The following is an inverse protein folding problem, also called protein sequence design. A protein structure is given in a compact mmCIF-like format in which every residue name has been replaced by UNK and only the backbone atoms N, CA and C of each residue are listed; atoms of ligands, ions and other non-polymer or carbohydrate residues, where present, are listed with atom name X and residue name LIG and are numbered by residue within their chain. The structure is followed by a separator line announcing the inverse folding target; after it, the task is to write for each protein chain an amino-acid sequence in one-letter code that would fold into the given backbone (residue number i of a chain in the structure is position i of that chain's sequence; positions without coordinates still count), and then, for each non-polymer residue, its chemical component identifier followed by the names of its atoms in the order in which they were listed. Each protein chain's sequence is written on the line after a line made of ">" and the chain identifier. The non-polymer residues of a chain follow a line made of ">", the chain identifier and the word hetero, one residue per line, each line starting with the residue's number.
data_IF_399342787759
#
_entry.id   IF_399342787759
#
_cell.length_a   1.000
_cell.length_b   1.000
_cell.length_c   1.000
_cell.angle_alpha   90.00
_cell.angle_beta   90.00
_cell.angle_gamma   90.00
#
_symmetry.space_group_name_H-M   'P 1'
#
loop_
_entity.id
_entity.type
_entity.pdbx_description
1 polymer ?
#
# COMPACT_ATOMS: atom_id res chain seq x y z
N UNK A 1 -13.41 -1.73 3.19
CA UNK A 1 -12.86 -3.59 2.99
C UNK A 1 -11.63 -3.63 2.07
N UNK A 2 -11.40 -3.08 0.78
CA UNK A 2 -10.25 -3.13 0.40
C UNK A 2 -8.83 -2.47 1.15
N UNK A 3 -8.68 -1.93 1.85
CA UNK A 3 -7.37 -1.36 2.67
C UNK A 3 -7.59 -2.07 3.96
N UNK A 4 -8.62 -2.96 4.42
CA UNK A 4 -8.12 -4.13 5.41
C UNK A 4 -7.66 -5.61 5.03
N UNK A 5 -7.95 -5.40 4.18
CA UNK A 5 -7.69 -6.98 3.08
C UNK A 5 -5.78 -6.78 2.95
N UNK A 6 -5.77 -5.29 1.92
CA UNK A 6 -4.44 -5.09 1.44
C UNK A 6 -3.73 -4.75 3.08
N UNK A 7 -4.00 -4.63 4.14
CA UNK A 7 -2.97 -4.30 5.27
C UNK A 7 -2.86 -5.89 5.65
N UNK A 8 -3.72 -6.46 5.56
CA UNK A 8 -3.90 -8.05 6.12
C UNK A 8 -2.75 -9.03 5.33
N UNK A 9 -2.80 -8.26 4.05
CA UNK A 9 -2.28 -9.29 3.24
C UNK A 9 -0.27 -8.83 3.27
N UNK A 10 -0.04 -7.38 3.45
CA UNK A 10 1.22 -6.93 3.64
C UNK A 10 1.57 -7.28 4.98
N UNK A 11 0.92 -7.62 5.96
CA UNK A 11 1.16 -7.54 7.47
C UNK A 11 1.97 -8.83 7.25
N UNK A 12 1.04 -9.80 7.13
CA UNK A 12 1.42 -11.53 6.80
C UNK A 12 2.72 -11.71 6.07
N UNK A 13 2.50 -11.38 5.40
CA UNK A 13 3.92 -11.58 3.96
C UNK A 13 5.09 -11.15 4.83
N UNK A 14 5.15 -9.60 5.28
CA UNK A 14 6.23 -9.54 5.57
C UNK A 14 6.60 -9.98 7.21
N UNK A 15 5.36 -10.71 7.68
CA UNK A 15 6.22 -11.14 9.28
C UNK A 15 6.74 -12.62 8.71
N UNK A 16 5.97 -13.17 7.68
CA UNK A 16 6.74 -14.62 7.39
C UNK A 16 8.12 -14.05 6.65
N UNK A 17 8.17 -13.05 6.37
CA UNK A 17 9.53 -12.86 5.73
C UNK A 17 10.60 -12.46 6.80
N UNK A 18 10.26 -12.05 8.11
CA UNK A 18 10.58 -12.57 9.63
C UNK A 18 10.71 -10.68 9.57
N UNK A 19 9.59 -9.42 8.97
CA UNK A 19 9.86 -8.47 9.65
C UNK A 19 9.00 -8.32 10.76
N UNK A 20 9.26 -7.38 12.01
CA UNK A 20 8.22 -6.74 12.81
C UNK A 20 7.44 -5.59 12.19
N UNK A 21 6.20 -6.32 12.11
CA UNK A 21 5.49 -5.45 11.71
C UNK A 21 4.20 -5.02 11.97
N UNK A 22 3.79 -3.25 12.60
CA UNK A 22 2.89 -3.10 12.88
C UNK A 22 1.93 -2.45 12.20
N UNK A 23 0.33 -2.45 12.48
CA UNK A 23 -0.13 -1.36 11.24
C UNK A 23 -0.86 -0.47 12.27
N UNK A 24 -1.69 0.79 11.21
CA UNK A 24 -2.09 1.57 11.92
C UNK A 24 -3.66 1.99 10.88
N UNK A 25 -4.83 1.74 11.23
CA UNK A 25 -5.62 1.72 10.52
C UNK A 25 -6.59 3.41 10.83
N UNK A 26 -6.33 4.45 9.52
CA UNK A 26 -6.87 6.09 10.40
C UNK A 26 -7.90 5.78 10.40
N UNK A 27 -8.60 7.02 11.42
CA UNK A 27 -9.97 7.39 11.49
C UNK A 27 -10.18 8.17 10.23
N UNK A 28 -10.95 7.82 9.91
CA UNK A 28 -11.62 8.74 8.65
C UNK A 28 -12.29 10.28 9.37
N UNK A 29 -12.76 10.01 10.62
CA UNK A 29 -13.58 11.35 11.47
C UNK A 29 -12.44 12.39 11.96
N UNK A 30 -11.08 11.54 12.51
CA UNK A 30 -10.27 12.77 12.88
C UNK A 30 -8.59 12.87 11.73
N UNK A 31 -8.38 11.91 10.70
CA UNK A 31 -7.83 11.99 9.82
C UNK A 31 -7.79 12.73 8.66
N UNK A 32 -9.01 12.22 8.01
CA UNK A 32 -9.49 12.26 6.90
C UNK A 32 -9.36 11.05 5.96
N UNK A 33 -8.79 10.68 4.76
CA UNK A 33 -8.44 9.76 3.98
C UNK A 33 -7.13 9.63 3.83
N UNK A 34 -6.19 8.15 4.43
CA UNK A 34 -4.99 7.72 3.84
C UNK A 34 -3.48 8.48 5.01
N UNK A 35 -2.37 8.30 4.91
CA UNK A 35 -1.51 8.75 5.43
C UNK A 35 -1.52 10.30 5.82
N UNK A 36 -0.95 10.72 6.50
CA UNK A 36 -1.15 12.33 7.24
C UNK A 36 0.38 12.49 7.80
N UNK A 37 0.48 13.91 8.06
CA UNK A 37 2.11 13.96 8.84
C UNK A 37 1.96 13.07 10.35
N UNK A 38 0.97 13.38 10.86
CA UNK A 38 1.02 13.09 12.41
C UNK A 38 1.28 11.24 12.35
N UNK A 39 1.02 10.98 11.14
CA UNK A 39 0.77 9.16 11.25
C UNK A 39 2.43 9.21 11.15
N UNK A 40 3.49 9.56 10.19
CA UNK A 40 5.00 9.52 10.24
C UNK A 40 5.78 10.08 11.69
N UNK A 41 4.96 10.78 12.10
CA UNK A 41 5.84 11.28 13.19
C UNK A 41 5.78 10.46 14.85
N UNK A 42 4.16 9.51 14.72
CA UNK A 42 4.03 8.37 15.29
C UNK A 42 5.01 7.69 14.77
N UNK A 43 5.46 7.15 14.15
CA UNK A 43 6.13 6.03 13.08
C UNK A 43 7.77 5.86 13.55
N UNK A 44 8.41 7.48 13.34
CA UNK A 44 9.60 7.61 13.81
C UNK A 44 9.39 8.36 15.74
N UNK A 45 8.58 7.85 16.21
CA UNK A 45 8.09 8.19 18.00
C UNK A 45 8.45 6.77 18.24
N UNK A 46 7.62 5.84 17.48
CA UNK A 46 7.49 4.24 17.83
C UNK A 46 9.08 3.40 17.23
N UNK A 47 9.95 4.13 16.38
CA UNK A 47 11.33 3.73 16.44
C UNK A 47 10.85 2.48 14.99
N UNK A 48 9.76 3.20 14.20
CA UNK A 48 10.12 2.27 12.73
C UNK A 48 10.96 2.93 11.68
N UNK A 49 11.34 1.81 10.90
CA UNK A 49 12.10 2.55 9.86
C UNK A 49 11.29 2.79 8.77
N UNK A 50 10.77 2.12 8.55
CA UNK A 50 10.09 1.73 7.00
C UNK A 50 8.67 1.98 7.08
N UNK A 51 7.54 3.21 6.64
CA UNK A 51 6.09 3.33 6.22
C UNK A 51 5.85 2.40 4.90
N UNK A 52 5.03 1.54 4.56
CA UNK A 52 4.35 1.49 3.68
C UNK A 52 2.63 1.68 3.67
N UNK A 53 1.88 2.17 2.84
CA UNK A 53 0.71 2.75 2.57
C UNK A 53 0.01 1.47 1.61
N UNK A 54 -0.88 0.99 2.04
CA UNK A 54 -1.94 0.09 1.23
C UNK A 54 -2.98 0.58 0.93
N UNK A 55 -3.65 0.51 -0.21
CA UNK A 55 -4.43 1.01 -0.58
C UNK A 55 -5.16 3.02 0.13
N UNK A 56 -4.00 3.49 -0.13
CA UNK A 56 -3.93 4.83 0.03
C UNK A 56 -2.53 5.31 -0.18
N UNK A 57 -2.30 6.70 -0.26
CA UNK A 57 -1.86 7.73 -0.31
C UNK A 57 -0.88 8.41 -1.59
N UNK A 58 -1.47 8.05 -3.29
CA UNK A 58 -1.43 8.59 -4.09
C UNK A 58 -1.13 10.36 -4.19
N UNK A 59 -1.84 10.66 -3.19
CA UNK A 59 -1.99 12.61 -3.11
C UNK A 59 -1.30 12.98 -1.67
N UNK A 60 -0.71 12.06 -1.29
CA UNK A 60 -0.23 12.48 0.42
C UNK A 60 1.19 13.21 0.58
N UNK A 61 1.42 14.28 -0.31
CA UNK A 61 2.51 15.08 -0.85
C UNK A 61 2.63 15.55 0.68
N UNK A 62 2.03 16.00 1.61
CA UNK A 62 3.15 16.35 2.98
C UNK A 62 3.20 15.52 4.33
N UNK A 63 2.85 14.48 3.69
CA UNK A 63 3.40 13.13 4.45
C UNK A 63 4.50 12.69 4.19
N UNK A 64 4.60 12.47 2.41
CA UNK A 64 6.25 12.26 2.26
C UNK A 64 6.94 13.45 2.83
N UNK A 65 7.31 14.61 2.11
CA UNK A 65 7.49 15.78 2.70
C UNK A 65 7.74 15.53 4.40
N UNK A 66 7.16 15.02 4.92
CA UNK A 66 7.29 15.06 6.61
C UNK A 66 8.10 13.71 6.58
N UNK A 67 8.00 12.50 6.33
CA UNK A 67 8.68 11.52 6.23
C UNK A 67 10.41 11.70 5.66
N UNK A 68 10.59 12.30 4.48
CA UNK A 68 11.70 13.11 4.07
C UNK A 68 12.16 13.90 4.92
N UNK A 69 11.61 14.46 5.35
CA UNK A 69 12.52 15.90 7.44
C UNK A 69 12.66 14.60 8.18
N UNK A 70 11.83 13.56 8.53
CA UNK A 70 12.16 13.19 9.59
C UNK A 70 13.25 11.74 9.27
N UNK A 71 13.85 11.36 8.12
CA UNK A 71 14.74 10.58 7.91
C UNK A 71 13.75 8.99 8.00
N UNK A 72 12.70 9.23 7.72
CA UNK A 72 11.74 7.69 7.61
C UNK A 72 11.51 7.42 6.43
N UNK A 73 11.79 5.83 5.74
CA UNK A 73 11.46 5.41 4.38
C UNK A 73 10.09 5.44 3.95
N UNK A 74 9.52 5.92 2.84
CA UNK A 74 7.79 6.07 2.71
C UNK A 74 7.86 4.86 1.48
N UNK A 75 7.29 4.30 1.18
CA UNK A 75 6.20 3.31 0.14
C UNK A 75 5.07 3.99 0.04
N UNK A 76 4.73 4.05 -0.85
CA UNK A 76 3.26 4.07 -1.17
C UNK A 76 2.44 2.72 -1.61
N UNK A 77 1.63 2.20 -1.92
CA UNK A 77 0.83 0.96 -2.49
C UNK A 77 -0.43 1.47 -2.31
N UNK A 78 -0.71 2.23 -3.99
CA UNK A 78 -2.27 2.19 -4.28
C UNK A 78 -2.59 2.38 -5.86
N UNK A 79 -3.86 2.40 -5.68
CA UNK A 79 -4.68 2.49 -7.22
C UNK A 79 -5.74 3.41 -7.18
N UNK A 80 -6.07 4.26 -6.90
CA UNK A 80 -6.52 5.50 -6.48
C UNK A 80 -6.12 6.38 -7.44
N UNK A 81 -7.25 7.45 -8.22
CA UNK A 81 -6.50 7.95 -9.43
C UNK A 81 -5.67 9.07 -9.01
N UNK A 82 -4.39 8.94 -9.28
CA UNK A 82 -3.12 10.49 -9.21
C UNK A 82 -3.98 11.45 -9.43
N UNK A 83 -3.37 12.71 -9.04
CA UNK A 83 -3.85 13.83 -9.30
C UNK A 83 -2.27 14.64 -10.66
N UNK A 84 -2.56 15.46 -11.04
CA UNK A 84 -1.72 16.23 -12.08
C UNK A 84 0.23 16.07 -11.82
N UNK A 85 0.15 15.97 -10.37
CA UNK A 85 1.75 15.82 -9.74
C UNK A 85 1.50 14.34 -8.79
N UNK A 86 2.89 13.88 -8.76
CA UNK A 86 2.61 12.89 -8.10
C UNK A 86 3.55 12.94 -6.29
N UNK A 87 3.50 12.47 -5.97
CA UNK A 87 4.53 12.37 -4.80
C UNK A 87 6.08 11.92 -4.87
N UNK A 88 6.59 12.63 -4.81
CA UNK A 88 8.19 12.43 -4.54
C UNK A 88 8.71 11.27 -3.94
N UNK A 89 8.72 9.83 -3.98
CA UNK A 89 8.29 8.96 -3.09
C UNK A 89 8.35 7.33 -3.46
N UNK A 90 9.08 6.61 -3.22
CA UNK A 90 8.66 4.67 -4.00
C UNK A 90 7.14 4.76 -4.02
N UNK A 91 6.91 4.43 -4.97
CA UNK A 91 5.63 4.12 -5.23
C UNK A 91 5.12 2.66 -6.30
N UNK A 92 4.56 2.22 -5.84
CA UNK A 92 3.61 1.03 -6.48
C UNK A 92 2.06 1.58 -7.11
N UNK A 93 1.92 1.84 -8.04
CA UNK A 93 0.09 2.16 -8.57
C UNK A 93 0.09 2.12 -10.20
N UNK A 94 -0.66 0.73 -10.55
CA UNK A 94 -0.44 0.75 -11.94
C UNK A 94 -1.65 1.44 -12.67
N UNK A 95 -1.85 3.06 -11.75
CA UNK A 95 -2.32 3.98 -12.68
C UNK A 95 -1.52 5.02 -13.05
N UNK A 96 0.04 5.22 -12.45
CA UNK A 96 1.16 5.87 -12.25
C UNK A 96 1.18 6.39 -14.02
N UNK A 97 1.71 7.42 -14.22
CA UNK A 97 1.15 8.36 -15.71
C UNK A 97 2.61 7.34 -16.33
N UNK A 98 2.30 6.78 -17.63
CA UNK A 98 3.12 6.28 -18.50
C UNK A 98 3.35 4.40 -18.35
N UNK A 99 2.37 4.09 -17.17
CA UNK A 99 1.92 2.53 -16.97
C UNK A 99 1.58 2.19 -18.10
N UNK A 100 2.00 1.19 -18.44
CA UNK A 100 1.55 -0.02 -19.32
C UNK A 100 0.96 -1.54 -19.00
N UNK A 101 0.71 -1.48 -17.76
CA UNK A 101 -0.22 -2.50 -16.49
C UNK A 101 -1.36 -2.25 -16.89
N UNK A 102 -2.30 -3.62 -16.63
CA UNK A 102 -3.34 -3.56 -15.87
C UNK A 102 -3.84 -3.25 -14.90
N UNK A 103 -4.87 -1.82 -15.20
CA UNK A 103 -4.94 -0.38 -14.29
C UNK A 103 -5.91 -0.59 -13.19
N UNK A 104 -7.05 -1.64 -13.03
CA UNK A 104 -8.27 -1.57 -12.09
C UNK A 104 -8.01 -2.56 -11.28
N UNK A 105 -6.48 -2.73 -10.55
CA UNK A 105 -6.51 -3.78 -9.51
C UNK A 105 -7.41 -3.01 -8.41
N UNK A 106 -7.63 -3.54 -7.63
CA UNK A 106 -7.78 -3.18 -6.28
C UNK A 106 -6.17 -2.95 -5.17
N UNK A 107 -6.64 -2.00 -4.07
CA UNK A 107 -5.50 -2.01 -3.35
C UNK A 107 -4.98 -3.46 -3.05
N UNK A 108 -5.65 -4.41 -2.48
CA UNK A 108 -5.11 -5.64 -1.82
C UNK A 108 -4.73 -6.53 -3.11
N UNK A 109 -5.31 -6.24 -4.29
CA UNK A 109 -4.31 -6.41 -5.70
C UNK A 109 -2.62 -6.04 -5.75
N UNK A 110 -3.06 -5.16 -5.87
CA UNK A 110 -1.02 -4.07 -5.79
C UNK A 110 -0.69 -4.48 -4.54
N UNK A 111 -1.24 -4.22 -3.20
CA UNK A 111 -0.52 -5.14 -1.97
C UNK A 111 0.15 -6.72 -2.29
N UNK A 112 -0.59 -7.46 -2.87
CA UNK A 112 -0.67 -8.95 -3.16
C UNK A 112 0.68 -9.02 -4.02
N UNK A 113 0.23 -7.82 -5.49
CA UNK A 113 1.84 -8.18 -6.48
C UNK A 113 2.90 -7.76 -6.30
N UNK A 114 2.82 -6.91 -5.21
CA UNK A 114 4.09 -5.90 -4.43
C UNK A 114 4.77 -7.78 -3.56
N UNK A 115 3.89 -8.10 -3.06
CA UNK A 115 4.02 -9.26 -2.25
C UNK A 115 4.72 -10.44 -2.54
N UNK A 116 4.32 -10.51 -4.13
CA UNK A 116 4.80 -11.61 -5.36
C UNK A 116 5.96 -10.93 -5.83
N UNK A 117 6.10 -9.73 -6.03
CA UNK A 117 7.54 -9.61 -6.95
C UNK A 117 8.41 -9.08 -5.37
N UNK A 118 8.27 -8.94 -4.17
CA UNK A 118 9.68 -9.29 -2.67
C UNK A 118 9.56 -10.64 -2.49
N UNK A 119 8.71 -11.45 -2.89
CA UNK A 119 8.88 -13.14 -2.82
C UNK A 119 9.96 -13.98 -3.79
N UNK A 120 9.74 -12.93 -4.93
CA UNK A 120 10.68 -13.79 -6.04
C UNK A 120 12.21 -12.78 -5.70
N UNK A 121 11.97 -11.35 -5.36
CA UNK A 121 13.26 -11.18 -5.27
C UNK A 121 14.43 -12.18 -3.59
N UNK A 122 13.25 -12.44 -2.45
CA UNK A 122 13.94 -13.10 -1.99
C UNK A 122 14.17 -14.55 -1.82
N UNK A 123 14.05 -15.04 -3.24
CA UNK A 123 13.73 -16.41 -3.87
C UNK A 123 12.60 -17.80 -3.04
N UNK A 124 11.32 -16.77 -2.52
CA UNK A 124 10.10 -17.26 -1.84
C UNK A 124 9.17 -17.78 -2.84
N UNK A 125 8.16 -18.61 -1.95
CA UNK A 125 7.20 -18.81 -3.14
C UNK A 125 6.36 -17.90 -3.02
N UNK A 126 5.28 -17.74 -4.01
CA UNK A 126 4.28 -16.62 -4.09
C UNK A 126 3.34 -16.78 -3.12
N UNK A 127 2.58 -16.14 -2.08
CA UNK A 127 1.75 -16.29 -1.18
C UNK A 127 0.02 -15.94 -1.56
N UNK A 128 -0.31 -17.49 -2.29
CA UNK A 128 -1.18 -17.42 -2.96
C UNK A 128 -2.74 -17.89 -2.52
N UNK A 129 -2.38 -18.15 -1.16
CA UNK A 129 -3.37 -18.05 -0.29
C UNK A 129 -3.26 -16.67 0.34
N UNK A 130 -3.48 -15.45 -0.19
CA UNK A 130 -4.21 -14.44 0.45
C UNK A 130 -4.89 -14.39 -0.97
N UNK A 131 -5.24 -14.97 -2.61
CA UNK A 131 -6.19 -14.74 -3.49
C UNK A 131 -7.64 -14.60 -2.85
N UNK A 132 -7.91 -14.95 -1.73
CA UNK A 132 -9.55 -14.85 -1.01
C UNK A 132 -9.36 -13.61 -0.55
N UNK A 133 -8.34 -13.10 -0.17
CA UNK A 133 -8.61 -11.71 0.34
C UNK A 133 -8.77 -10.70 -1.04
N UNK A 134 -8.08 -10.83 -1.87
CA UNK A 134 -7.57 -10.22 -3.37
C UNK A 134 -9.08 -10.30 -3.67
N UNK A 135 -9.39 -11.46 -4.15
CA UNK A 135 -11.00 -11.58 -4.52
C UNK A 135 -11.81 -11.21 -3.98
N UNK A 136 -12.46 -11.46 -2.84
CA UNK A 136 -13.12 -10.30 -1.64
C UNK A 136 -12.61 -8.93 -1.50
N UNK A 137 -12.03 -8.19 -1.88
CA UNK A 137 -11.29 -6.56 -1.72
C UNK A 137 -11.89 -6.00 -3.29
N UNK A 138 -11.33 -7.06 -4.16
CA UNK A 138 -11.84 -6.63 -5.66
C UNK A 138 -13.25 -6.71 -5.93
N UNK A 139 -14.10 -7.24 -5.47
CA UNK A 139 -15.11 -7.54 -5.80
C UNK A 139 -15.92 -6.30 -4.88
N UNK A 140 -15.71 -6.18 -3.81
CA UNK A 140 -16.27 -4.91 -2.52
C UNK A 140 -15.84 -4.09 -2.64
N UNK A 141 -14.65 -3.66 -3.33
CA UNK A 141 -14.19 -2.71 -4.20
C UNK A 141 -14.89 -1.83 -5.73
N UNK A 142 -15.83 -2.81 -5.65
CA UNK A 142 -16.25 -2.84 -7.17
C UNK A 142 -15.60 -2.48 -8.35
N UNK A 143 -14.64 -3.07 -8.33
CA UNK A 143 -13.64 -3.07 -9.61
C UNK A 143 -13.73 -4.01 -10.98
N UNK A 144 -14.06 -3.50 -11.76
CA UNK A 144 -14.27 -4.37 -13.17
C UNK A 144 -13.62 -5.31 -13.50
N UNK A 145 -14.27 -6.58 -13.20
CA UNK A 145 -13.87 -8.43 -13.08
C UNK A 145 -13.58 -8.47 -14.58
N UNK A 146 -12.24 -8.01 -15.17
CA UNK A 146 -11.92 -8.04 -16.40
C UNK A 146 -10.61 -7.95 -16.61
N UNK A 147 -9.43 -8.57 -17.56
CA UNK A 147 -8.53 -8.66 -17.57
C UNK A 147 -7.83 -9.47 -16.33
N UNK A 148 -7.10 -9.05 -15.25
CA UNK A 148 -6.00 -9.60 -14.45
C UNK A 148 -7.07 -9.83 -12.72
N UNK A 149 -8.65 -9.01 -13.12
CA UNK A 149 -9.26 -9.06 -12.24
C UNK A 149 -10.41 -10.42 -12.49
#
# INVERSE_FOLDING_TARGET
>A
CDGICSTLIMKRFLERCGARVEFYLPSRQDDGYGICSHHVERAVQESFDLIITVDNGITAFQAVETAHSLGIDLVITDHHEPQDKIPETLLVDPKLPGAVCYREYSGAGVAYLTCCAVAQLLQRPEPEDFLDLVSLATVVDVCPITGDN
#
